data_IF_211475016583
#
_entry.id   IF_211475016583
#
_cell.length_a   1.000
_cell.length_b   1.000
_cell.length_c   1.000
_cell.angle_alpha   90.00
_cell.angle_beta   90.00
_cell.angle_gamma   90.00
#
_symmetry.space_group_name_H-M   'P 1'
#
loop_
_entity.id
_entity.type
_entity.pdbx_description
1 polymer ?
#
# COMPACT_ATOMS: atom_id res chain seq x y z
N UNK A 1 53.11 12.84 -6.38
CA UNK A 1 51.75 12.63 -5.81
C UNK A 1 50.52 12.76 -6.55
N UNK A 2 49.35 11.61 -6.15
CA UNK A 2 47.58 12.10 -6.68
C UNK A 2 47.39 13.06 -5.75
N UNK A 3 46.52 13.95 -6.49
CA UNK A 3 45.81 15.47 -5.67
C UNK A 3 44.13 13.98 -5.10
N UNK A 4 43.93 14.04 -3.96
CA UNK A 4 42.50 13.50 -3.70
C UNK A 4 41.74 14.42 -2.91
N UNK A 5 40.58 14.78 -4.02
CA UNK A 5 39.28 15.79 -3.91
C UNK A 5 38.65 15.07 -2.54
N UNK A 6 38.01 16.27 -1.96
CA UNK A 6 36.33 15.48 -1.14
C UNK A 6 35.32 16.39 -1.59
N UNK A 7 33.93 15.51 -1.83
CA UNK A 7 32.94 15.78 -2.06
C UNK A 7 32.01 15.17 -0.99
N UNK A 8 30.79 16.14 -0.16
CA UNK A 8 30.10 15.69 0.74
C UNK A 8 28.98 14.82 -0.39
N UNK A 9 28.42 13.29 0.23
CA UNK A 9 27.15 12.90 -0.13
C UNK A 9 26.22 13.50 -0.91
N UNK A 10 25.71 14.80 0.24
CA UNK A 10 24.56 15.25 0.74
C UNK A 10 24.40 16.45 -1.16
N UNK A 11 25.50 17.03 -1.49
CA UNK A 11 25.46 17.93 -2.62
C UNK A 11 25.20 16.85 -4.09
N UNK A 12 25.37 15.55 -3.53
CA UNK A 12 25.31 14.63 -5.07
C UNK A 12 24.13 14.13 -4.87
N UNK A 13 23.30 14.03 -3.82
CA UNK A 13 21.49 13.43 -3.38
C UNK A 13 20.49 14.02 -4.82
N UNK A 14 20.58 15.40 -4.96
CA UNK A 14 19.69 15.83 -5.38
C UNK A 14 19.75 15.00 -7.20
N UNK A 15 20.56 14.32 -7.93
CA UNK A 15 20.97 13.39 -8.75
C UNK A 15 20.92 11.55 -8.56
N UNK A 16 20.40 11.77 -7.49
CA UNK A 16 19.76 10.00 -6.69
C UNK A 16 18.81 9.48 -7.40
N UNK A 17 18.18 9.99 -8.57
CA UNK A 17 16.55 9.38 -9.25
C UNK A 17 17.83 8.87 -10.30
N UNK A 18 17.30 7.73 -11.14
CA UNK A 18 18.25 7.59 -12.52
C UNK A 18 17.48 7.12 -13.22
N UNK A 19 15.87 7.89 -13.07
CA UNK A 19 14.94 7.22 -14.39
C UNK A 19 14.29 8.25 -14.72
N UNK A 20 14.01 8.86 -15.76
CA UNK A 20 12.44 9.56 -16.08
C UNK A 20 11.02 9.26 -14.75
N UNK A 21 11.01 7.89 -15.10
CA UNK A 21 9.95 7.48 -13.67
C UNK A 21 10.63 8.05 -12.48
N UNK A 22 11.74 8.14 -12.02
CA UNK A 22 12.38 7.94 -10.11
C UNK A 22 12.18 9.53 -10.39
N UNK A 23 12.81 10.43 -11.21
CA UNK A 23 12.83 11.76 -10.91
C UNK A 23 11.48 12.75 -11.47
N UNK A 24 10.68 12.53 -11.93
CA UNK A 24 9.10 12.84 -12.00
C UNK A 24 7.85 11.89 -11.68
N UNK A 25 8.42 10.76 -11.52
CA UNK A 25 7.04 10.40 -10.77
C UNK A 25 6.04 9.85 -11.76
N UNK A 26 6.06 9.73 -13.14
CA UNK A 26 5.35 9.36 -13.91
C UNK A 26 4.66 8.13 -14.45
N UNK A 27 5.17 7.02 -13.21
CA UNK A 27 4.71 5.61 -13.28
C UNK A 27 4.83 5.63 -11.85
N UNK A 28 4.52 4.14 -11.67
CA UNK A 28 4.65 3.47 -10.21
C UNK A 28 6.24 2.93 -9.68
N UNK A 29 6.21 3.11 -8.70
CA UNK A 29 7.93 3.27 -8.02
C UNK A 29 8.16 1.76 -8.39
N UNK A 30 7.87 1.24 -8.25
CA UNK A 30 8.48 -0.64 -8.28
C UNK A 30 9.64 -0.92 -7.32
N UNK A 31 9.87 -0.12 -6.30
CA UNK A 31 10.86 -0.41 -4.98
C UNK A 31 11.60 0.61 -5.28
N UNK A 32 11.99 1.70 -6.35
CA UNK A 32 12.94 2.47 -6.43
C UNK A 32 12.99 3.81 -6.28
N UNK A 33 11.43 3.97 -5.44
CA UNK A 33 11.68 5.64 -4.96
C UNK A 33 12.85 6.28 -4.30
N UNK A 34 12.96 7.34 -4.55
CA UNK A 34 14.33 7.66 -4.08
C UNK A 34 14.03 8.99 -2.66
N UNK A 35 12.91 9.44 -3.28
CA UNK A 35 12.45 10.81 -1.82
C UNK A 35 11.26 10.06 -1.38
N UNK A 36 11.03 10.76 -0.06
CA UNK A 36 10.53 10.46 0.89
C UNK A 36 9.67 11.47 1.61
N UNK A 37 8.47 11.92 1.76
CA UNK A 37 7.02 12.82 2.35
C UNK A 37 6.38 11.99 3.43
N UNK A 38 6.94 12.31 4.82
CA UNK A 38 5.92 11.57 5.57
C UNK A 38 5.34 12.86 6.19
N UNK A 39 3.98 12.80 6.02
CA UNK A 39 2.95 13.72 6.35
C UNK A 39 2.74 14.33 7.58
N UNK A 40 3.43 13.34 9.06
CA UNK A 40 3.40 14.40 10.18
C UNK A 40 4.78 14.07 10.13
N UNK A 41 5.60 14.94 10.60
CA UNK A 41 6.53 15.66 11.09
C UNK A 41 6.84 14.76 12.65
N UNK A 42 6.21 14.42 13.45
CA UNK A 42 6.24 13.55 14.51
C UNK A 42 5.88 12.21 14.41
N UNK A 43 5.99 10.95 13.13
CA UNK A 43 6.70 9.98 13.12
C UNK A 43 7.95 9.52 12.87
N UNK A 44 8.54 9.13 14.49
CA UNK A 44 9.55 8.60 13.85
C UNK A 44 9.71 7.44 13.30
N UNK A 45 8.41 6.53 13.08
CA UNK A 45 8.71 5.01 11.90
C UNK A 45 8.12 5.74 10.95
N UNK A 46 9.48 5.60 9.41
CA UNK A 46 8.31 5.80 8.24
C UNK A 46 7.83 5.01 7.65
N UNK A 47 6.73 4.76 7.74
CA UNK A 47 5.52 4.09 7.06
C UNK A 47 4.48 4.67 7.05
N UNK A 48 3.19 4.80 5.61
CA UNK A 48 2.15 5.50 5.74
C UNK A 48 1.52 4.29 6.79
N UNK A 49 0.22 4.75 7.09
CA UNK A 49 -0.72 4.17 8.21
C UNK A 49 -2.01 4.59 7.68
N UNK A 50 -3.00 2.93 7.30
CA UNK A 50 -3.75 3.20 6.49
C UNK A 50 -4.69 2.62 7.99
N UNK A 51 -6.09 2.57 8.90
CA UNK A 51 -5.70 2.33 10.07
C UNK A 51 -7.85 1.92 9.95
N UNK A 52 -7.73 0.83 10.31
CA UNK A 52 -9.76 1.09 10.49
C UNK A 52 -10.56 1.28 11.83
N UNK A 53 -11.04 1.17 11.66
CA UNK A 53 -12.01 2.22 13.28
C UNK A 53 -12.69 0.90 13.84
N UNK A 54 -12.59 0.50 14.91
CA UNK A 54 -13.08 -0.75 15.61
C UNK A 54 -13.70 -0.05 16.97
N UNK A 55 -15.16 -0.08 16.78
CA UNK A 55 -16.43 0.58 18.01
C UNK A 55 -16.73 -0.41 18.50
N UNK A 56 -17.25 -1.59 17.77
CA UNK A 56 -17.94 -2.70 19.12
C UNK A 56 -17.15 -3.90 17.87
N UNK A 57 -17.66 -5.11 18.72
CA UNK A 57 -17.25 -6.74 18.82
C UNK A 57 -17.76 -6.98 17.35
N UNK A 58 -17.14 -8.52 17.24
CA UNK A 58 -17.57 -8.69 15.62
C UNK A 58 -18.83 -8.77 15.13
N UNK A 59 -19.44 -9.51 16.41
CA UNK A 59 -21.15 -10.01 16.43
C UNK A 59 -21.95 -9.00 15.92
N UNK A 60 -21.72 -7.08 16.46
CA UNK A 60 -22.21 -6.20 16.10
C UNK A 60 -21.53 -5.28 14.91
N UNK A 61 -20.15 -5.28 14.63
CA UNK A 61 -19.62 -4.84 13.76
C UNK A 61 -18.32 -5.75 13.25
N UNK A 62 -19.00 -6.57 12.03
CA UNK A 62 -17.94 -7.56 11.42
C UNK A 62 -16.49 -6.39 10.71
N UNK A 63 -15.50 -7.30 11.02
CA UNK A 63 -14.66 -6.56 10.68
C UNK A 63 -13.98 -6.00 9.28
N UNK A 64 -14.52 -6.39 8.60
CA UNK A 64 -14.53 -5.69 7.11
C UNK A 64 -15.53 -4.14 7.16
N UNK A 65 -15.98 -4.20 7.85
CA UNK A 65 -16.38 -2.77 8.26
C UNK A 65 -15.68 -1.51 8.58
N UNK A 66 -14.62 -2.17 9.21
CA UNK A 66 -13.70 -1.18 10.12
C UNK A 66 -13.01 -0.04 9.07
N UNK A 67 -13.04 0.15 7.99
CA UNK A 67 -12.44 0.42 6.56
C UNK A 67 -13.39 1.26 6.10
N UNK A 68 -15.08 1.03 6.03
CA UNK A 68 -15.90 1.76 5.21
C UNK A 68 -15.53 2.80 5.35
N UNK A 69 -14.94 4.08 6.22
CA UNK A 69 -15.18 5.34 6.13
C UNK A 69 -13.55 5.53 4.93
N UNK A 70 -13.28 5.11 4.44
CA UNK A 70 -12.48 5.04 3.68
C UNK A 70 -12.75 5.28 1.82
N UNK A 71 -14.41 4.55 1.80
CA UNK A 71 -15.33 4.50 0.52
C UNK A 71 -14.58 3.46 -0.19
N UNK A 72 -15.19 3.80 -1.69
CA UNK A 72 -14.68 2.72 -2.39
C UNK A 72 -15.17 1.05 -2.26
N UNK A 73 -14.56 0.31 -2.59
CA UNK A 73 -15.06 -1.04 -2.51
C UNK A 73 -15.00 -1.45 -0.91
N UNK A 74 -14.09 -1.01 0.18
CA UNK A 74 -14.36 -1.60 1.52
C UNK A 74 -15.89 -0.78 2.51
N UNK A 75 -16.33 -0.20 1.61
CA UNK A 75 -17.90 0.32 1.78
C UNK A 75 -18.61 -0.35 1.96
N UNK A 76 -18.62 -1.42 0.63
CA UNK A 76 -19.24 -2.61 0.43
C UNK A 76 -19.09 -4.26 1.05
N UNK A 77 -20.20 -4.91 1.05
CA UNK A 77 -19.95 -6.58 1.31
C UNK A 77 -18.26 -7.02 0.49
N UNK A 78 -17.71 -7.36 0.97
CA UNK A 78 -17.06 -8.64 0.46
C UNK A 78 -17.33 -9.33 -0.20
N UNK A 79 -16.69 -10.24 -1.01
CA UNK A 79 -17.20 -11.35 -2.29
C UNK A 79 -17.16 -12.84 -1.36
N UNK A 80 -16.05 -12.48 -0.48
CA UNK A 80 -15.14 -14.02 -0.11
C UNK A 80 -15.33 -13.45 1.38
N UNK A 81 -15.77 -14.67 2.41
CA UNK A 81 -15.80 -14.58 3.87
C UNK A 81 -14.82 -15.77 4.19
N UNK A 82 -13.73 -15.33 4.88
CA UNK A 82 -12.72 -16.60 5.47
C UNK A 82 -12.72 -16.23 7.25
N UNK A 83 -13.48 -15.59 8.17
CA UNK A 83 -13.63 -15.30 8.99
C UNK A 83 -13.79 -16.88 9.94
N UNK A 84 -14.30 -17.66 9.19
CA UNK A 84 -14.78 -18.88 10.20
C UNK A 84 -13.48 -20.29 9.53
N UNK A 85 -12.43 -19.87 8.15
CA UNK A 85 -11.45 -20.69 7.84
C UNK A 85 -10.42 -20.57 8.71
N UNK A 86 -9.73 -21.45 8.79
CA UNK A 86 -7.89 -21.28 10.09
C UNK A 86 -7.02 -21.46 8.48
N UNK A 87 -6.89 -19.92 7.48
CA UNK A 87 -5.86 -19.91 6.69
C UNK A 87 -4.41 -19.19 7.59
N UNK A 88 -3.58 -20.02 7.15
CA UNK A 88 -2.01 -19.44 7.21
C UNK A 88 -1.99 -18.09 6.73
N UNK A 89 -2.20 -17.46 5.51
CA UNK A 89 -2.39 -15.93 5.14
C UNK A 89 -3.04 -14.93 6.29
N UNK A 90 -3.42 -15.31 6.86
CA UNK A 90 -4.73 -14.70 7.72
C UNK A 90 -5.91 -13.85 7.29
N UNK A 91 -5.86 -14.10 5.89
CA UNK A 91 -6.93 -13.53 5.07
C UNK A 91 -8.26 -13.71 5.24
N UNK A 92 -9.23 -12.50 6.01
CA UNK A 92 -10.89 -12.62 6.10
C UNK A 92 -11.83 -12.24 5.17
N UNK A 93 -11.16 -11.69 4.19
CA UNK A 93 -11.75 -11.40 3.62
C UNK A 93 -11.38 -10.56 2.34
N UNK A 94 -12.10 -11.26 1.44
CA UNK A 94 -11.72 -10.82 -0.56
C UNK A 94 -12.95 -10.10 -0.94
N UNK A 95 -12.60 -9.05 -1.42
CA UNK A 95 -13.71 -8.05 -2.23
C UNK A 95 -13.61 -8.78 -4.04
N UNK A 96 -14.29 -8.56 -4.52
CA UNK A 96 -14.10 -8.87 -6.19
C UNK A 96 -13.37 -8.31 -6.87
N UNK A 97 -12.79 -9.10 -7.43
CA UNK A 97 -11.56 -8.37 -8.81
C UNK A 97 -12.21 -7.28 -9.70
N UNK A 98 -11.31 -6.27 -9.08
CA UNK A 98 -11.18 -5.39 -10.16
C UNK A 98 -10.25 -5.14 -11.20
N UNK A 99 -10.45 -5.61 -12.66
CA UNK A 99 -9.18 -5.87 -13.24
C UNK A 99 -8.29 -7.00 -13.05
N UNK A 100 -6.78 -6.21 -12.73
CA UNK A 100 -5.71 -7.33 -12.04
C UNK A 100 -5.47 -7.11 -10.83
N UNK A 101 -6.33 -6.49 -10.28
CA UNK A 101 -6.78 -6.16 -9.16
C UNK A 101 -7.52 -6.64 -7.70
N UNK A 102 -7.02 -7.38 -6.90
CA UNK A 102 -8.32 -8.24 -5.87
C UNK A 102 -7.94 -7.27 -4.41
N UNK A 103 -9.27 -6.76 -3.82
CA UNK A 103 -8.71 -6.04 -2.30
C UNK A 103 -8.55 -7.00 -1.26
N UNK A 104 -7.70 -7.60 -0.50
CA UNK A 104 -7.97 -8.33 0.83
C UNK A 104 -7.80 -7.70 2.05
N UNK A 105 -8.38 -8.34 3.07
CA UNK A 105 -8.12 -7.75 4.29
C UNK A 105 -7.90 -9.24 5.31
N UNK A 106 -6.33 -8.76 6.18
CA UNK A 106 -5.85 -9.58 7.03
C UNK A 106 -6.53 -9.56 8.18
N UNK A 107 -6.71 -10.84 8.82
CA UNK A 107 -6.69 -10.51 10.14
C UNK A 107 -5.65 -10.20 11.20
N UNK A 108 -6.04 -9.58 12.40
CA UNK A 108 -4.69 -9.65 13.06
C UNK A 108 -3.99 -8.18 13.13
N UNK A 109 -2.97 -8.06 13.94
CA UNK A 109 -1.87 -6.94 13.57
C UNK A 109 -1.05 -6.55 12.31
N UNK A 110 -1.67 -5.77 11.92
CA UNK A 110 -1.39 -4.52 10.50
C UNK A 110 -0.16 -5.23 10.30
N UNK A 111 0.20 -5.18 9.06
CA UNK A 111 1.65 -5.73 8.31
C UNK A 111 2.30 -4.58 7.57
N UNK A 112 3.42 -4.34 7.88
CA UNK A 112 4.08 -3.37 6.64
C UNK A 112 4.50 -3.89 5.10
N UNK A 113 4.37 -3.62 4.39
CA UNK A 113 4.24 -3.99 3.36
C UNK A 113 4.62 -2.37 2.59
N UNK A 114 5.31 -2.43 1.35
CA UNK A 114 5.74 -1.76 0.24
C UNK A 114 5.29 -1.77 -0.91
N UNK A 115 4.36 -0.15 -1.26
CA UNK A 115 3.15 -0.28 -1.95
C UNK A 115 3.85 -0.01 -3.38
N UNK A 116 4.28 -1.03 -4.66
CA UNK A 116 4.73 -1.10 -5.59
C UNK A 116 4.22 0.01 -6.55
N UNK A 117 2.84 1.02 -6.63
CA UNK A 117 2.53 2.16 -6.88
C UNK A 117 3.18 3.53 -6.28
N UNK A 118 3.39 3.67 -5.11
CA UNK A 118 3.64 4.65 -4.41
C UNK A 118 4.64 4.90 -3.76
N UNK A 119 5.62 3.60 -4.04
CA UNK A 119 6.67 2.92 -3.61
C UNK A 119 6.90 3.66 -1.73
N UNK A 120 5.96 4.13 -1.22
CA UNK A 120 6.03 3.94 0.24
C UNK A 120 5.93 2.68 0.89
N UNK A 121 6.64 2.49 2.43
CA UNK A 121 6.22 1.34 3.65
C UNK A 121 4.99 1.79 3.65
N UNK A 122 3.99 0.55 3.75
CA UNK A 122 2.75 1.14 4.40
C UNK A 122 2.25 -0.27 5.37
N UNK A 123 2.22 0.55 6.44
CA UNK A 123 1.02 -0.36 7.38
C UNK A 123 -0.51 -0.57 7.31
N UNK A 124 -0.72 -1.55 7.35
CA UNK A 124 -2.50 -2.02 7.17
C UNK A 124 -3.01 -2.66 6.89
N UNK A 125 -4.16 -3.53 7.71
CA UNK A 125 -4.43 -4.75 7.51
C UNK A 125 -5.18 -4.63 5.90
N UNK A 126 -5.18 -3.83 5.29
CA UNK A 126 -5.95 -3.73 3.62
C UNK A 126 -4.92 -3.70 3.17
N UNK A 127 -4.52 -5.34 1.65
CA UNK A 127 -3.51 -5.42 0.75
C UNK A 127 -4.50 -5.49 -0.64
N UNK A 128 -3.66 -4.95 -1.47
CA UNK A 128 -4.03 -4.97 -2.69
C UNK A 128 -3.36 -5.96 -3.65
N UNK A 129 -3.57 -6.93 -4.19
CA UNK A 129 -2.78 -7.83 -4.95
C UNK A 129 -3.16 -7.97 -5.92
N UNK A 130 -1.99 -7.71 -7.04
CA UNK A 130 -2.08 -7.82 -8.41
C UNK A 130 -1.92 -9.16 -9.19
N UNK A 131 -2.70 -9.42 -10.49
CA UNK A 131 -2.89 -10.59 -10.76
C UNK A 131 -2.41 -12.44 -9.73
N UNK A 132 -2.67 -12.02 -8.69
CA UNK A 132 -3.20 -12.99 -7.49
C UNK A 132 -1.09 -12.67 -6.98
N UNK A 133 -0.41 -12.31 -7.85
CA UNK A 133 1.20 -12.48 -7.22
C UNK A 133 1.13 -11.16 -6.04
N UNK A 134 1.15 -12.29 -4.42
CA UNK A 134 1.55 -11.65 -3.67
C UNK A 134 3.20 -10.73 -3.23
N UNK A 135 3.81 -10.57 -3.86
CA UNK A 135 5.16 -9.86 -4.36
C UNK A 135 4.51 -8.48 -4.92
N UNK A 136 3.69 -8.60 -5.67
CA UNK A 136 3.52 -6.91 -5.93
C UNK A 136 2.03 -6.27 -5.25
N UNK A 137 2.15 -6.05 -4.07
CA UNK A 137 1.39 -5.51 -2.84
C UNK A 137 1.32 -4.06 -3.08
N UNK A 138 -0.38 -3.25 -3.14
CA UNK A 138 -0.62 -1.92 -3.41
C UNK A 138 -1.16 -1.53 -2.36
N UNK A 139 -1.04 -0.38 -1.86
CA UNK A 139 -2.08 0.16 -0.60
C UNK A 139 -3.64 0.54 -1.17
N UNK A 140 -4.14 0.60 -0.32
CA UNK A 140 -5.82 0.68 -0.67
C UNK A 140 -6.00 2.16 -1.04
N UNK A 141 -5.28 3.46 -0.77
CA UNK A 141 -5.51 4.84 -1.50
C UNK A 141 -4.80 4.63 -3.06
N UNK A 142 -3.49 3.77 -3.70
CA UNK A 142 -2.84 3.60 -4.50
C UNK A 142 -4.34 2.95 -5.40
N UNK A 143 -4.79 2.25 -4.78
CA UNK A 143 -5.47 1.16 -5.32
C UNK A 143 -7.21 1.92 -6.16
N UNK A 144 -7.52 2.82 -4.79
CA UNK A 144 -8.82 3.36 -5.18
C UNK A 144 -8.44 4.87 -6.55
N UNK A 145 -6.85 4.94 -6.60
CA UNK A 145 -6.86 6.17 -7.81
C UNK A 145 -6.35 5.50 -8.84
N UNK A 146 -5.88 4.38 -8.71
CA UNK A 146 -6.21 3.54 -10.20
C UNK A 146 -7.54 3.23 -10.52
N UNK A 147 -8.60 2.78 -9.40
CA UNK A 147 -9.81 2.39 -10.50
C UNK A 147 -10.29 3.99 -10.48
N UNK A 148 -10.52 5.00 -10.00
CA UNK A 148 -11.24 6.27 -10.29
C UNK A 148 -10.04 6.65 -11.56
N UNK A 149 -9.20 6.21 -12.43
CA UNK A 149 -8.27 6.65 -12.81
C UNK A 149 -8.62 5.65 -14.59
N UNK A 150 -9.42 4.65 -13.89
CA UNK A 150 -9.57 3.27 -14.97
C UNK A 150 -8.43 2.02 -15.27
N UNK A 151 -7.50 2.58 -14.54
CA UNK A 151 -6.15 2.10 -15.10
C UNK A 151 -5.58 0.81 -14.19
N UNK A 152 -6.82 0.08 -14.10
CA UNK A 152 -6.69 -1.51 -13.25
C UNK A 152 -6.26 -2.52 -14.22
N UNK A 153 -5.77 -2.43 -15.20
CA UNK A 153 -5.41 -3.54 -16.61
C UNK A 153 -4.21 -3.12 -17.03
N UNK A 154 -3.40 -1.95 -16.46
CA UNK A 154 -2.22 -1.46 -16.96
C UNK A 154 -1.37 -0.64 -16.47
N UNK A 155 -1.66 -0.82 -14.69
CA UNK A 155 -0.73 -0.21 -13.75
C UNK A 155 0.14 -1.46 -13.45
#
# INVERSE_FOLDING_TARGET
>A
MPIKGGVGSFLTTKLAARSVRQRHSTGPQYYKRKFFTIQNKHHHQMHRRISGKKFADPSQQPEHTYFSHLGGDVARRPSKDYSFANRQDKVLYEWKKRGDFQVQQISGKAETFVCFRCGYPVRSNLQVIKNENWDWRMCYPCYQRVVQTGMERDT
#
